data_IF_950832349712
#
_entry.id   IF_950832349712
#
_cell.length_a   1.000
_cell.length_b   1.000
_cell.length_c   1.000
_cell.angle_alpha   90.00
_cell.angle_beta   90.00
_cell.angle_gamma   90.00
#
_symmetry.space_group_name_H-M   'P 1'
#
loop_
_entity.id
_entity.type
_entity.pdbx_description
1 polymer ?
#
# COMPACT_ATOMS: atom_id res chain seq x y z
N UNK A 1 -21.01 4.64 -6.95
CA UNK A 1 -20.02 5.44 -5.28
C UNK A 1 -19.04 6.70 -6.18
N UNK A 2 -19.52 7.83 -5.37
CA UNK A 2 -18.78 8.87 -5.95
C UNK A 2 -17.12 8.68 -5.17
N UNK A 3 -16.05 8.80 -6.41
CA UNK A 3 -14.90 8.82 -6.07
C UNK A 3 -14.54 10.04 -5.88
N UNK A 4 -14.41 10.47 -4.38
CA UNK A 4 -14.05 11.72 -3.95
C UNK A 4 -12.70 11.72 -4.77
N UNK A 5 -12.33 12.83 -5.47
CA UNK A 5 -10.56 12.82 -5.98
C UNK A 5 -9.67 13.12 -4.72
N UNK A 6 -9.15 12.03 -4.49
CA UNK A 6 -8.39 12.17 -3.30
C UNK A 6 -7.21 13.02 -3.72
N UNK A 7 -7.02 13.94 -3.34
CA UNK A 7 -6.04 15.10 -3.22
C UNK A 7 -4.74 14.66 -2.40
N UNK A 8 -4.06 14.37 -2.77
CA UNK A 8 -2.26 13.73 -2.13
C UNK A 8 -1.63 15.02 -1.66
N UNK A 9 -2.44 15.92 -2.21
CA UNK A 9 -1.06 17.30 -2.22
C UNK A 9 0.00 17.82 -0.28
N UNK A 10 -1.15 17.33 0.34
CA UNK A 10 -0.67 17.76 1.61
C UNK A 10 0.07 16.23 1.88
N UNK A 11 -0.31 15.07 1.20
CA UNK A 11 0.74 14.20 1.89
C UNK A 11 2.05 13.93 1.22
N UNK A 12 1.97 14.55 0.06
CA UNK A 12 3.53 14.24 -0.60
C UNK A 12 4.20 15.20 -0.11
N UNK A 13 3.80 16.46 0.39
CA UNK A 13 4.32 17.23 0.83
C UNK A 13 4.89 17.04 2.23
N UNK A 14 4.41 16.40 3.18
CA UNK A 14 4.81 15.73 4.05
C UNK A 14 5.33 14.42 3.88
N UNK A 15 6.04 13.74 3.13
CA UNK A 15 6.90 12.55 2.82
C UNK A 15 7.86 13.39 2.19
N UNK A 16 7.88 14.55 1.21
CA UNK A 16 9.04 15.32 1.20
C UNK A 16 9.52 15.89 2.00
N UNK A 17 8.79 16.18 3.06
CA UNK A 17 9.62 16.57 4.20
C UNK A 17 10.53 15.76 4.93
N UNK A 18 9.57 14.88 5.28
CA UNK A 18 10.28 14.33 6.11
C UNK A 18 11.72 13.41 5.11
N UNK A 19 11.56 13.10 4.08
CA UNK A 19 13.20 13.09 3.49
C UNK A 19 13.84 14.33 2.91
N UNK A 20 13.71 15.71 3.65
CA UNK A 20 14.28 17.12 3.25
C UNK A 20 14.76 17.03 1.97
N UNK A 21 13.18 17.33 0.93
CA UNK A 21 13.09 17.23 -0.25
C UNK A 21 14.37 16.17 -1.01
N UNK A 22 14.63 15.53 -0.58
CA UNK A 22 15.70 13.85 -1.22
C UNK A 22 14.43 12.91 -1.65
N UNK A 23 13.74 13.51 -2.95
CA UNK A 23 13.09 12.79 -4.08
C UNK A 23 13.03 11.19 -4.40
N UNK A 24 14.50 11.01 -4.27
CA UNK A 24 15.45 9.47 -4.25
C UNK A 24 14.80 8.81 -3.43
N UNK A 25 14.98 9.16 -2.31
CA UNK A 25 15.18 8.70 -0.42
C UNK A 25 13.40 8.38 -0.47
N UNK A 26 12.39 9.30 -0.91
CA UNK A 26 11.44 9.15 -0.49
C UNK A 26 10.61 8.37 -1.56
N UNK A 27 11.10 8.11 -2.53
CA UNK A 27 10.55 7.01 -3.59
C UNK A 27 11.12 5.60 -3.45
N UNK A 28 11.80 5.77 -2.56
CA UNK A 28 12.75 4.14 -2.61
C UNK A 28 12.00 3.83 -1.28
N UNK A 29 11.51 4.30 -0.40
CA UNK A 29 10.98 4.74 0.97
C UNK A 29 9.15 3.52 0.60
N UNK A 30 8.83 4.51 -0.18
CA UNK A 30 7.38 4.47 -1.21
C UNK A 30 7.29 2.79 -1.72
N UNK A 31 8.43 2.47 -2.29
CA UNK A 31 8.58 1.05 -2.84
C UNK A 31 8.80 0.01 -2.04
N UNK A 32 9.73 0.13 -1.19
CA UNK A 32 10.01 -0.93 0.35
C UNK A 32 8.62 -0.52 1.00
N UNK A 33 7.56 -0.05 1.00
CA UNK A 33 6.15 0.13 1.94
C UNK A 33 5.64 -0.81 0.91
N UNK A 34 5.81 -0.17 -0.39
CA UNK A 34 4.81 -1.37 -1.54
C UNK A 34 5.10 -2.67 -1.20
N UNK A 35 6.24 -3.19 -1.06
CA UNK A 35 6.79 -4.24 -1.06
C UNK A 35 6.48 -5.00 -0.22
N UNK A 36 6.47 -4.15 1.18
CA UNK A 36 6.16 -4.83 2.74
C UNK A 36 5.09 -4.86 2.21
N UNK A 37 3.80 -4.32 2.14
CA UNK A 37 2.35 -4.71 1.85
C UNK A 37 1.87 -5.49 1.19
N UNK A 38 2.77 -5.81 0.03
CA UNK A 38 2.66 -7.18 -0.82
C UNK A 38 2.56 -8.50 0.06
N UNK A 39 3.51 -8.59 1.01
CA UNK A 39 3.91 -9.52 1.75
C UNK A 39 3.17 -9.88 2.80
N UNK A 40 2.27 -8.55 3.50
CA UNK A 40 1.09 -8.60 3.96
C UNK A 40 -0.02 -9.16 3.76
N UNK A 41 -0.18 -9.20 2.44
CA UNK A 41 -1.71 -9.35 1.51
C UNK A 41 -1.04 -11.05 0.97
N UNK A 42 -0.03 -11.31 0.89
CA UNK A 42 0.05 -13.20 0.89
C UNK A 42 0.13 -13.90 2.14
N UNK A 43 0.78 -13.16 3.23
CA UNK A 43 0.72 -13.76 4.69
C UNK A 43 -0.80 -13.87 5.16
N UNK A 44 -1.38 -12.62 4.79
CA UNK A 44 -3.19 -12.33 5.07
C UNK A 44 -4.17 -14.14 4.28
N UNK A 45 -3.55 -13.85 3.16
CA UNK A 45 -3.80 -14.59 1.60
C UNK A 45 -3.87 -16.44 1.78
N UNK A 46 -2.60 -16.82 3.21
CA UNK A 46 -1.71 -17.92 3.42
C UNK A 46 -2.86 -18.36 4.50
N UNK A 47 -3.03 -17.45 5.69
CA UNK A 47 -3.38 -17.63 6.75
C UNK A 47 -5.34 -17.44 6.68
N UNK A 48 -5.58 -16.84 6.00
CA UNK A 48 -7.23 -17.16 5.34
C UNK A 48 -7.55 -18.55 5.11
N UNK A 49 -8.62 -19.29 5.67
CA UNK A 49 -9.25 -20.51 5.65
C UNK A 49 -10.53 -19.97 4.90
N UNK A 50 -11.15 -21.83 4.26
CA UNK A 50 -13.43 -21.36 4.09
C UNK A 50 -14.27 -21.00 5.13
N UNK A 51 -13.85 -20.58 5.96
CA UNK A 51 -14.40 -20.20 7.40
C UNK A 51 -15.06 -18.45 7.04
N UNK A 52 -14.49 -17.81 8.35
CA UNK A 52 -15.34 -16.50 8.21
C UNK A 52 -15.14 -15.94 6.96
N UNK A 53 -14.31 -15.86 5.99
CA UNK A 53 -13.96 -15.24 5.15
C UNK A 53 -14.79 -16.22 3.62
N UNK A 54 -15.43 -17.10 4.25
CA UNK A 54 -16.01 -18.09 2.90
C UNK A 54 -15.51 -18.71 1.75
N UNK A 55 -14.04 -18.47 1.90
CA UNK A 55 -12.84 -18.80 1.23
C UNK A 55 -12.46 -17.43 0.37
N UNK A 56 -13.12 -16.56 0.33
CA UNK A 56 -12.18 -15.16 -0.23
C UNK A 56 -10.65 -15.20 0.34
N UNK A 57 -10.15 -14.53 0.00
CA UNK A 57 -8.28 -14.29 -0.10
C UNK A 57 -8.20 -13.07 -0.71
N UNK A 58 -7.31 -12.17 0.18
CA UNK A 58 -6.77 -10.98 -0.87
C UNK A 58 -5.62 -11.20 -1.69
N UNK A 59 -6.18 -10.63 -2.95
CA UNK A 59 -5.23 -10.95 -3.93
C UNK A 59 -4.75 -9.34 -4.03
N UNK A 60 -3.25 -9.04 -4.37
CA UNK A 60 -2.93 -7.87 -5.03
C UNK A 60 -2.98 -7.42 -6.10
N UNK A 61 -3.83 -6.24 -6.86
CA UNK A 61 -4.08 -5.93 -8.13
C UNK A 61 -2.16 -5.79 -8.85
N UNK A 62 -2.30 -6.82 -9.72
CA UNK A 62 -1.41 -7.35 -10.29
C UNK A 62 -1.98 -6.44 -11.87
N UNK A 63 -1.41 -5.25 -12.40
CA UNK A 63 -2.00 -4.95 -14.06
C UNK A 63 -0.96 -5.03 -15.01
#
# INVERSE_FOLDING_TARGET
>A
MNAVAENYDDEIELVLAYHKGDMRAAMEALLKDRDFLIKEIEYASLAMSLGFSRGWKPTVFTR
#
